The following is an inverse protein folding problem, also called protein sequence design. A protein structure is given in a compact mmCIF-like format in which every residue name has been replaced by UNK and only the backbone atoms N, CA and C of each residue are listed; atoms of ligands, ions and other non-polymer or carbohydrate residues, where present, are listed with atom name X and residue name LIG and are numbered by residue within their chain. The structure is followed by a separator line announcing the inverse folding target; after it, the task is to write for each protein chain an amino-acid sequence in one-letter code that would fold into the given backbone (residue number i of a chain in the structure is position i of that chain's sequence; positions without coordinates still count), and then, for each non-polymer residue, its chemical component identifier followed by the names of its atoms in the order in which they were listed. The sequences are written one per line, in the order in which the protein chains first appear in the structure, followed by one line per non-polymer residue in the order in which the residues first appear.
data_IF_415012683277
#
_entry.id   IF_415012683277
#
_cell.length_a   1.000
_cell.length_b   1.000
_cell.length_c   1.000
_cell.angle_alpha   90.00
_cell.angle_beta   90.00
_cell.angle_gamma   90.00
#
_symmetry.space_group_name_H-M   'P 1'
#
loop_
_entity.id
_entity.type
_entity.pdbx_description
1 polymer ?
#
# COMPACT_ATOMS: atom_id res chain seq x y z
N UNK A 1 -11.62 -12.25 -8.76
CA UNK A 1 -12.46 -11.03 -9.40
C UNK A 1 -11.36 -10.47 -10.55
N UNK A 2 -12.00 -9.87 -11.23
CA UNK A 2 -11.25 -9.91 -13.14
C UNK A 2 -10.68 -8.46 -13.11
N UNK A 3 -11.05 -7.59 -12.54
CA UNK A 3 -10.22 -5.96 -12.49
C UNK A 3 -10.24 -5.40 -11.20
N UNK A 4 -9.28 -4.47 -11.13
CA UNK A 4 -9.43 -3.09 -9.63
C UNK A 4 -10.64 -2.19 -9.86
N UNK A 5 -11.21 -1.66 -9.21
CA UNK A 5 -12.29 -1.14 -9.09
C UNK A 5 -11.96 0.19 -8.25
N UNK A 6 -10.15 0.47 -7.64
CA UNK A 6 -10.05 1.63 -6.77
C UNK A 6 -9.09 2.02 -8.10
N UNK A 7 -9.35 3.57 -7.93
CA UNK A 7 -7.79 4.25 -8.49
C UNK A 7 -7.37 4.97 -7.40
N UNK A 8 -5.83 4.45 -7.51
CA UNK A 8 -5.27 5.28 -6.31
C UNK A 8 -4.15 6.23 -6.95
N UNK A 9 -4.34 7.53 -6.41
CA UNK A 9 -3.32 8.61 -6.87
C UNK A 9 -2.21 9.37 -5.82
N UNK A 10 -1.36 9.10 -5.83
CA UNK A 10 -0.16 9.32 -4.91
C UNK A 10 0.21 11.33 -5.43
N UNK A 11 0.58 11.53 -5.13
CA UNK A 11 1.13 13.45 -5.39
C UNK A 11 2.31 13.22 -4.26
N UNK A 12 3.37 13.77 -4.66
CA UNK A 12 4.59 14.12 -3.95
C UNK A 12 5.08 15.49 -4.25
N UNK A 13 4.06 16.14 -2.98
CA UNK A 13 4.39 17.82 -3.14
C UNK A 13 5.47 18.11 -1.99
N UNK A 14 5.45 17.12 -1.64
CA UNK A 14 6.38 17.64 0.03
C UNK A 14 7.24 16.60 0.62
N UNK A 15 8.56 16.96 0.48
CA UNK A 15 9.85 15.87 1.04
C UNK A 15 9.94 16.03 2.63
N UNK A 16 9.50 17.23 3.25
CA UNK A 16 10.18 18.40 4.08
C UNK A 16 9.61 17.02 5.46
N UNK A 17 10.51 16.59 6.04
CA UNK A 17 10.12 15.85 7.22
C UNK A 17 11.02 16.07 8.44
N UNK A 18 10.52 15.73 9.70
CA UNK A 18 11.47 16.30 11.04
C UNK A 18 12.01 14.58 11.07
N UNK A 19 11.12 13.46 10.72
CA UNK A 19 11.59 12.23 11.11
C UNK A 19 12.83 11.84 10.61
N UNK A 20 13.37 10.07 11.52
CA UNK A 20 14.51 9.78 10.61
C UNK A 20 14.69 8.06 10.81
N UNK A 21 13.19 8.01 10.41
CA UNK A 21 12.69 6.35 10.45
C UNK A 21 13.83 5.59 9.21
N UNK A 22 14.04 4.46 9.63
CA UNK A 22 15.39 3.82 9.42
C UNK A 22 14.95 3.46 8.08
N UNK A 23 14.00 3.35 7.79
CA UNK A 23 12.85 2.50 6.83
C UNK A 23 12.44 3.45 5.41
N UNK A 24 13.07 4.81 6.20
CA UNK A 24 12.24 6.12 5.09
C UNK A 24 12.68 6.06 3.62
N UNK A 25 12.36 6.21 2.83
CA UNK A 25 12.76 6.21 1.14
C UNK A 25 13.36 7.70 1.27
N UNK A 26 12.82 8.64 1.92
CA UNK A 26 13.74 10.22 1.75
C UNK A 26 15.04 9.83 2.26
N UNK A 27 16.22 10.85 1.64
CA UNK A 27 17.35 10.87 2.16
C UNK A 27 17.56 12.02 3.16
N UNK A 28 18.66 12.44 3.93
CA UNK A 28 18.56 13.49 4.77
C UNK A 28 18.23 14.80 4.03
N UNK A 29 18.88 14.91 3.09
CA UNK A 29 18.95 16.48 2.19
C UNK A 29 17.62 16.64 1.75
N UNK A 30 16.98 15.71 1.63
CA UNK A 30 15.40 16.20 1.41
C UNK A 30 14.29 16.53 1.64
N UNK A 31 15.29 16.54 3.19
CA UNK A 31 13.69 16.12 4.19
C UNK A 31 14.20 17.55 4.93
N UNK A 32 14.98 18.63 4.29
CA UNK A 32 15.13 20.01 5.16
C UNK A 32 14.21 20.69 4.59
N UNK A 33 13.39 20.92 3.67
CA UNK A 33 12.57 21.93 3.07
C UNK A 33 11.64 22.23 4.14
N UNK A 34 11.18 23.85 3.38
CA UNK A 34 10.12 24.63 4.48
C UNK A 34 9.63 25.03 3.34
N UNK A 35 8.87 24.80 2.47
CA UNK A 35 8.44 24.77 1.00
C UNK A 35 8.05 23.88 0.57
N UNK A 36 6.75 23.51 0.00
CA UNK A 36 6.43 22.44 -0.70
C UNK A 36 7.35 22.17 -2.19
N UNK A 37 7.92 21.17 -2.49
CA UNK A 37 8.84 20.89 -3.45
C UNK A 37 8.01 20.28 -4.92
N UNK A 38 6.73 20.60 -4.65
CA UNK A 38 5.72 20.53 -6.27
C UNK A 38 5.78 22.55 -6.17
N UNK A 39 5.76 22.40 -7.41
CA UNK A 39 5.25 24.24 -7.25
C UNK A 39 3.44 23.87 -7.29
N UNK A 40 2.49 25.20 -6.93
CA UNK A 40 1.55 25.34 -7.29
C UNK A 40 0.94 25.10 -8.12
N UNK A 41 1.43 25.58 -9.22
CA UNK A 41 1.32 25.79 -10.81
C UNK A 41 1.18 24.14 -11.20
N UNK A 42 2.01 23.15 -10.59
CA UNK A 42 2.46 22.28 -10.70
C UNK A 42 1.58 21.11 -10.77
N UNK A 43 0.92 21.87 -9.20
CA UNK A 43 0.46 20.65 -8.48
C UNK A 43 -1.41 20.83 -8.69
N UNK A 44 -1.86 21.98 -9.34
CA UNK A 44 -3.06 22.57 -10.18
C UNK A 44 -2.89 21.48 -11.31
N UNK A 45 -1.81 21.74 -12.35
CA UNK A 45 -1.78 21.12 -13.32
C UNK A 45 -2.19 19.43 -13.17
N UNK A 46 -1.26 18.99 -12.01
CA UNK A 46 -2.01 17.61 -11.58
C UNK A 46 -3.35 17.21 -11.39
N UNK A 47 -3.90 18.14 -10.84
CA UNK A 47 -5.39 18.10 -10.67
C UNK A 47 -6.34 18.17 -11.81
N UNK A 48 -5.59 18.71 -12.92
CA UNK A 48 -6.52 19.00 -13.95
C UNK A 48 -6.13 17.39 -14.96
N UNK A 49 -4.99 17.46 -14.85
CA UNK A 49 -5.11 15.97 -15.48
C UNK A 49 -5.47 14.60 -14.95
N UNK A 50 -5.51 14.93 -13.81
CA UNK A 50 -6.36 13.62 -13.46
C UNK A 50 -7.54 13.62 -13.34
N UNK A 51 -8.38 15.00 -13.70
CA UNK A 51 -10.03 15.37 -14.29
C UNK A 51 -10.13 14.93 -15.38
N UNK A 52 -9.17 14.83 -16.10
CA UNK A 52 -9.51 14.38 -17.65
C UNK A 52 -9.23 12.85 -17.52
N UNK A 53 -8.46 12.87 -16.37
CA UNK A 53 -8.25 11.20 -16.65
C UNK A 53 -9.29 9.70 -16.43
N UNK A 54 -10.09 10.28 -15.02
CA UNK A 54 -11.21 9.52 -14.39
C UNK A 54 -11.82 9.25 -15.43
N UNK A 55 -12.27 10.16 -16.32
CA UNK A 55 -13.21 9.38 -16.88
C UNK A 55 -13.24 8.38 -18.32
N UNK A 56 -11.84 8.30 -18.33
CA UNK A 56 -11.46 7.01 -19.33
C UNK A 56 -10.77 5.70 -18.62
N UNK A 57 -11.41 5.70 -17.42
CA UNK A 57 -11.73 4.70 -16.65
C UNK A 57 -13.04 3.80 -16.24
N UNK A 58 -12.73 2.34 -16.97
CA UNK A 58 -14.01 2.03 -17.02
C UNK A 58 -14.58 1.15 -15.11
N UNK A 59 -15.52 1.05 -14.58
CA UNK A 59 -16.36 0.21 -13.61
C UNK A 59 -15.05 0.89 -11.96
N UNK A 60 -14.97 1.63 -11.59
CA UNK A 60 -14.46 2.22 -10.73
C UNK A 60 -15.55 2.42 -9.95
N UNK A 61 -15.68 1.80 -8.25
CA UNK A 61 -16.03 1.82 -7.29
C UNK A 61 -15.82 3.23 -6.19
N UNK A 62 -14.08 3.21 -6.56
CA UNK A 62 -13.44 4.12 -5.21
C UNK A 62 -12.50 4.73 -5.86
N UNK A 63 -12.12 5.81 -5.42
CA UNK A 63 -10.81 6.70 -5.71
C UNK A 63 -10.34 7.12 -4.48
N UNK A 64 -8.91 6.95 -4.09
CA UNK A 64 -8.16 7.56 -3.12
C UNK A 64 -6.89 8.39 -3.37
N UNK A 65 -6.88 9.72 -3.08
CA UNK A 65 -5.96 10.48 -3.35
C UNK A 65 -5.26 10.60 -2.40
N UNK A 66 -3.69 10.65 -2.32
CA UNK A 66 -3.24 10.62 -1.32
C UNK A 66 -1.71 12.17 -1.78
N UNK A 67 -1.68 12.41 -1.04
CA UNK A 67 -0.60 13.77 -0.98
C UNK A 67 0.41 13.03 -0.16
N UNK A 68 1.86 12.84 -0.31
CA UNK A 68 2.80 11.34 0.21
C UNK A 68 4.37 12.21 0.21
N UNK A 69 4.83 10.84 1.08
CA UNK A 69 6.02 10.71 1.35
C UNK A 69 6.87 11.28 2.38
N UNK A 70 6.45 12.74 2.46
CA UNK A 70 6.60 14.01 3.55
C UNK A 70 6.08 13.66 4.59
N UNK A 71 6.15 15.03 5.60
CA UNK A 71 5.35 15.26 6.67
C UNK A 71 4.68 17.20 6.32
N UNK A 72 3.35 16.63 5.77
CA UNK A 72 2.66 17.93 5.36
C UNK A 72 2.21 19.23 6.62
N UNK A 73 2.59 18.47 7.87
CA UNK A 73 2.28 19.31 9.08
C UNK A 73 3.36 20.65 9.11
N UNK A 74 4.67 19.73 8.30
CA UNK A 74 5.67 21.16 7.82
C UNK A 74 5.55 22.30 7.76
N UNK A 75 3.88 22.35 6.39
CA UNK A 75 3.66 23.69 5.69
C UNK A 75 2.85 24.01 6.36
N UNK A 76 2.49 25.59 5.75
CA UNK A 76 1.53 26.10 6.36
C UNK A 76 -0.32 25.13 6.20
N UNK A 77 -0.70 26.15 7.18
CA UNK A 77 -2.16 25.75 7.23
C UNK A 77 -3.10 26.26 5.83
N UNK A 78 -2.80 27.17 5.30
CA UNK A 78 -3.45 27.52 4.55
C UNK A 78 -3.26 26.37 3.22
N UNK A 79 -1.83 26.09 2.98
CA UNK A 79 -1.30 24.62 1.61
C UNK A 79 -2.46 23.75 2.00
N UNK A 80 -2.02 23.15 3.15
CA UNK A 80 -3.24 22.08 3.70
C UNK A 80 -4.57 21.78 3.34
N UNK A 81 -5.00 23.40 4.11
CA UNK A 81 -6.55 23.49 3.78
C UNK A 81 -6.49 23.42 1.89
N UNK A 82 -5.47 24.46 1.14
CA UNK A 82 -5.70 23.98 -0.29
C UNK A 82 -5.95 22.81 -1.16
N UNK A 83 -4.68 21.48 -0.46
CA UNK A 83 -4.63 20.20 -0.58
C UNK A 83 -5.99 19.10 -0.69
N UNK A 84 -6.45 19.81 0.67
CA UNK A 84 -8.11 18.78 0.84
C UNK A 84 -9.12 19.88 0.04
N UNK A 85 -8.97 21.11 -0.01
CA UNK A 85 -10.17 21.62 -1.07
C UNK A 85 -9.92 21.09 -2.61
N UNK A 86 -8.59 20.97 -2.63
CA UNK A 86 -8.26 20.25 -4.93
C UNK A 86 -8.86 18.67 -4.63
N UNK A 87 -8.57 17.94 -3.82
CA UNK A 87 -8.58 16.64 -3.60
C UNK A 87 -10.11 16.83 -3.93
N UNK A 88 -10.84 17.54 -2.59
CA UNK A 88 -12.25 17.22 -2.36
C UNK A 88 -12.94 17.79 -3.84
N UNK A 89 -12.77 18.86 -4.27
CA UNK A 89 -13.30 18.98 -5.75
C UNK A 89 -13.34 18.20 -6.62
N UNK A 90 -12.46 17.71 -6.94
CA UNK A 90 -11.75 16.47 -7.82
C UNK A 90 -12.65 15.39 -7.48
N UNK A 91 -12.61 15.26 -6.42
CA UNK A 91 -13.58 14.08 -6.26
C UNK A 91 -15.06 14.31 -6.62
N UNK A 92 -15.63 15.67 -5.72
CA UNK A 92 -16.86 15.27 -5.64
C UNK A 92 -17.42 15.80 -7.22
N UNK A 93 -16.85 16.47 -8.04
CA UNK A 93 -16.88 16.46 -9.12
C UNK A 93 -17.53 15.27 -10.27
N UNK A 94 -16.70 14.14 -9.92
CA UNK A 94 -16.54 12.76 -10.68
C UNK A 94 -17.55 12.09 -9.60
N UNK A 95 -18.40 12.66 -8.37
CA UNK A 95 -19.68 11.91 -7.67
C UNK A 95 -18.90 10.95 -6.77
N UNK A 96 -17.59 10.89 -6.14
CA UNK A 96 -17.06 10.39 -5.45
C UNK A 96 -16.79 11.23 -4.31
N UNK A 97 -17.96 11.22 -3.65
CA UNK A 97 -18.31 12.50 -2.34
C UNK A 97 -18.44 11.59 -0.85
N UNK A 98 -18.41 10.50 -1.25
CA UNK A 98 -19.42 9.08 -0.24
C UNK A 98 -17.86 8.72 0.91
N UNK A 99 -18.05 7.78 2.18
CA UNK A 99 -17.06 7.66 2.90
C UNK A 99 -15.97 6.85 2.74
N UNK A 100 -16.36 6.11 1.72
CA UNK A 100 -15.29 5.02 0.96
C UNK A 100 -14.36 5.85 -0.02
N UNK A 101 -14.13 6.72 0.01
CA UNK A 101 -13.56 7.91 -0.78
C UNK A 101 -12.62 8.95 0.03
N UNK A 102 -11.69 9.55 -0.24
CA UNK A 102 -10.91 10.09 0.74
C UNK A 102 -9.78 10.77 0.06
N UNK A 103 -9.25 12.28 0.66
CA UNK A 103 -8.71 12.62 0.78
C UNK A 103 -7.32 12.27 1.65
N UNK A 104 -6.03 11.96 1.23
CA UNK A 104 -5.18 12.01 2.62
C UNK A 104 -3.95 12.64 2.39
N UNK A 105 -3.24 12.67 3.86
CA UNK A 105 -1.83 13.21 3.73
C UNK A 105 -1.15 12.76 4.52
N UNK A 106 0.15 12.17 4.19
CA UNK A 106 1.24 12.02 5.45
C UNK A 106 1.84 12.47 6.34
N UNK A 107 2.02 12.23 7.14
CA UNK A 107 2.32 13.20 8.60
C UNK A 107 2.94 12.23 9.23
N UNK A 108 4.32 12.78 10.19
CA UNK A 108 4.92 12.13 11.09
C UNK A 108 4.34 12.22 12.46
N UNK A 109 3.71 13.87 13.03
CA UNK A 109 3.31 13.55 14.28
C UNK A 109 4.23 13.80 14.86
N UNK A 110 5.58 14.26 14.70
CA UNK A 110 6.82 14.73 15.62
C UNK A 110 6.99 16.18 15.53
N UNK A 111 6.62 16.30 17.34
CA UNK A 111 6.47 18.11 17.83
C UNK A 111 5.72 18.00 19.28
N UNK A 112 6.21 19.04 19.82
CA UNK A 112 5.44 19.72 20.53
C UNK A 112 3.97 19.62 20.22
N UNK A 113 3.55 19.04 21.32
CA UNK A 113 1.30 18.80 20.91
C UNK A 113 1.42 20.47 21.19
N UNK A 114 1.62 21.71 21.80
CA UNK A 114 0.95 22.68 21.37
C UNK A 114 1.41 23.73 20.09
N UNK A 115 1.78 22.74 19.43
CA UNK A 115 2.00 23.13 18.06
C UNK A 115 1.76 22.64 17.17
N UNK A 116 1.29 21.36 17.66
CA UNK A 116 0.60 20.44 16.20
C UNK A 116 -0.99 20.25 16.66
N UNK A 117 -1.17 19.99 17.92
CA UNK A 117 -2.42 19.35 18.03
C UNK A 117 -3.72 20.94 17.53
N UNK A 118 -2.91 22.29 17.99
CA UNK A 118 -3.89 23.32 17.33
C UNK A 118 -4.57 23.43 15.43
N UNK A 119 -3.50 22.38 15.17
CA UNK A 119 -3.24 22.72 13.18
C UNK A 119 -4.05 21.43 13.20
N UNK A 120 -3.74 20.67 13.57
CA UNK A 120 -4.71 19.16 13.44
C UNK A 120 -6.16 19.02 13.77
N UNK A 121 -6.26 20.39 15.14
CA UNK A 121 -8.05 20.90 15.35
C UNK A 121 -8.77 21.73 13.91
N UNK A 122 -7.74 22.28 13.57
CA UNK A 122 -8.30 23.32 12.58
C UNK A 122 -8.10 22.71 11.17
N UNK A 123 -7.71 21.53 10.85
CA UNK A 123 -7.92 20.87 9.69
C UNK A 123 -8.99 19.52 9.64
N UNK A 124 -8.87 19.18 11.24
CA UNK A 124 -10.09 18.55 11.33
C UNK A 124 -11.71 18.96 11.28
N UNK A 125 -11.68 20.52 11.59
CA UNK A 125 -12.68 21.11 11.42
C UNK A 125 -12.96 21.86 10.23
N UNK A 126 -12.23 21.68 9.21
CA UNK A 126 -12.22 22.09 7.59
C UNK A 126 -13.43 21.48 7.35
N UNK A 127 -14.70 21.87 7.01
CA UNK A 127 -16.12 21.36 6.64
C UNK A 127 -15.90 21.26 4.99
N UNK A 128 -15.86 19.65 4.78
CA UNK A 128 -16.14 19.36 3.37
C UNK A 128 -16.72 18.11 3.15
N UNK A 129 -17.35 17.99 1.81
CA UNK A 129 -18.06 16.38 2.30
C UNK A 129 -17.42 15.51 2.31
N UNK A 130 -16.10 15.62 1.10
CA UNK A 130 -15.15 14.39 1.20
C UNK A 130 -13.71 14.61 2.61
N UNK A 131 -13.40 13.91 3.07
CA UNK A 131 -13.06 13.43 3.98
C UNK A 131 -11.39 13.73 3.73
N UNK A 132 -10.23 14.44 4.45
CA UNK A 132 -9.33 14.51 5.07
C UNK A 132 -8.49 13.73 5.94
N UNK A 133 -7.92 12.69 6.03
CA UNK A 133 -7.43 11.74 6.17
C UNK A 133 -5.77 11.92 7.17
N UNK A 134 -5.28 11.81 7.94
CA UNK A 134 -3.94 11.89 8.24
C UNK A 134 -3.77 10.72 7.64
N UNK A 135 -2.34 10.20 7.37
CA UNK A 135 -1.76 8.97 7.38
C UNK A 135 -0.64 8.98 8.16
N UNK A 136 -0.45 8.79 9.52
CA UNK A 136 0.40 8.69 10.73
C UNK A 136 1.53 7.43 10.95
N UNK A 137 2.41 8.18 10.17
CA UNK A 137 4.29 7.36 10.14
C UNK A 137 4.00 7.21 12.28
N UNK A 138 3.95 5.38 12.28
CA UNK A 138 4.70 5.15 13.19
C UNK A 138 5.67 4.78 13.51
N UNK A 139 6.89 5.54 13.96
CA UNK A 139 8.41 5.01 14.61
C UNK A 139 8.55 4.13 15.77
N UNK A 140 8.65 3.07 15.42
CA UNK A 140 8.99 2.52 16.82
C UNK A 140 10.07 3.13 17.92
N UNK A 141 11.20 3.61 17.64
CA UNK A 141 12.46 4.55 17.64
C UNK A 141 12.36 5.79 18.42
N UNK A 142 10.76 6.38 18.24
CA UNK A 142 10.30 7.38 18.63
C UNK A 142 8.92 6.74 20.20
N UNK A 143 8.58 5.94 19.33
CA UNK A 143 7.18 5.69 20.17
C UNK A 143 7.86 4.93 21.76
N UNK A 144 9.26 4.25 21.69
CA UNK A 144 9.64 3.60 23.11
C UNK A 144 10.97 4.56 23.60
N UNK A 145 10.61 5.71 22.72
CA UNK A 145 12.19 6.94 23.20
C UNK A 145 11.61 7.55 24.71
N UNK A 146 12.56 7.42 25.92
CA UNK A 146 12.14 7.56 27.55
C UNK A 146 11.93 8.57 27.75
N UNK A 147 12.38 9.81 26.68
CA UNK A 147 11.49 11.20 27.09
C UNK A 147 10.94 11.88 26.21
N UNK A 148 10.57 11.25 25.09
CA UNK A 148 9.81 11.22 24.13
C UNK A 148 8.17 10.86 23.39
N UNK A 149 8.74 9.30 23.92
CA UNK A 149 7.21 8.10 23.77
C UNK A 149 6.19 8.70 24.03
N UNK A 150 6.19 9.54 24.99
CA UNK A 150 4.31 9.41 25.59
C UNK A 150 4.17 10.52 24.93
N UNK A 151 4.64 11.66 24.81
CA UNK A 151 4.48 12.75 23.36
C UNK A 151 3.78 12.38 22.82
N UNK A 152 4.62 11.32 21.60
CA UNK A 152 4.46 10.93 20.70
C UNK A 152 3.50 10.13 20.41
N UNK A 153 2.95 9.23 21.29
CA UNK A 153 2.47 8.41 21.26
C UNK A 153 0.76 9.68 21.51
N UNK A 154 0.77 10.27 22.38
CA UNK A 154 -0.32 11.59 22.64
C UNK A 154 -0.58 11.88 21.29
N UNK A 155 0.07 12.57 20.72
CA UNK A 155 0.13 12.99 19.25
C UNK A 155 -1.10 11.97 17.96
N UNK A 156 -0.31 11.02 18.45
CA UNK A 156 -1.12 9.56 17.20
C UNK A 156 -2.58 9.84 17.86
N UNK A 157 -2.41 9.30 19.26
CA UNK A 157 -3.73 9.15 18.99
C UNK A 157 -5.05 10.16 19.36
N UNK A 158 -4.53 11.40 20.00
CA UNK A 158 -5.29 12.59 19.43
C UNK A 158 -5.55 12.78 17.68
N UNK A 159 -4.96 12.72 17.15
CA UNK A 159 -5.33 12.40 15.69
C UNK A 159 -6.23 11.89 15.31
N UNK A 160 -6.17 10.57 15.86
CA UNK A 160 -7.36 9.47 15.61
C UNK A 160 -8.36 10.36 16.43
N UNK A 161 -8.38 10.58 17.19
CA UNK A 161 -9.98 11.29 18.21
C UNK A 161 -9.98 12.58 16.98
N UNK A 162 -9.63 13.17 16.95
CA UNK A 162 -9.66 14.01 15.77
C UNK A 162 -10.63 14.06 14.96
N UNK A 163 -9.88 13.13 13.91
CA UNK A 163 -10.47 12.73 12.69
C UNK A 163 -11.54 11.79 12.39
N UNK A 164 -11.76 10.74 13.66
CA UNK A 164 -12.26 9.68 13.57
C UNK A 164 -11.80 8.61 13.07
N UNK A 165 -11.39 8.53 11.80
CA UNK A 165 -9.90 7.61 10.67
C UNK A 165 -8.56 7.96 10.92
N UNK A 166 -7.61 7.23 11.21
CA UNK A 166 -5.54 7.59 10.97
C UNK A 166 -5.41 6.48 10.19
N UNK A 167 -5.13 6.55 9.12
CA UNK A 167 -3.92 5.06 8.34
C UNK A 167 -2.87 5.16 9.32
N UNK A 168 -2.65 4.34 9.68
CA UNK A 168 -1.78 4.44 10.94
C UNK A 168 -0.50 3.22 10.48
N UNK A 169 0.46 3.57 9.62
CA UNK A 169 1.75 3.08 9.12
C UNK A 169 2.62 2.90 9.54
N UNK A 170 3.95 2.34 9.24
CA UNK A 170 4.89 2.02 9.60
C UNK A 170 5.78 1.63 8.91
N UNK A 171 7.21 1.93 8.56
CA UNK A 171 8.31 1.99 7.59
C UNK A 171 9.20 1.19 8.18
N UNK A 172 9.54 -0.09 7.08
CA UNK A 172 10.05 -1.24 7.88
C UNK A 172 10.84 -1.19 7.73
N UNK A 173 12.29 -1.60 8.80
CA UNK A 173 13.60 -1.54 8.38
C UNK A 173 14.28 -3.32 9.68
N UNK A 174 15.61 -3.16 9.06
CA UNK A 174 16.18 -4.29 10.41
C UNK A 174 16.08 -3.26 11.67
N UNK A 175 16.09 -2.36 12.08
CA UNK A 175 16.03 -1.06 13.07
C UNK A 175 14.66 -1.17 13.82
N UNK A 176 13.39 -0.95 12.65
CA UNK A 176 12.17 -1.42 13.18
C UNK A 176 11.88 -2.58 13.69
N UNK A 177 12.02 -3.88 13.31
CA UNK A 177 11.54 -5.26 13.82
C UNK A 177 12.27 -5.56 14.84
N UNK A 178 13.58 -4.97 15.43
CA UNK A 178 14.13 -4.58 16.48
C UNK A 178 13.53 -4.25 17.57
N UNK A 179 12.48 -3.40 16.96
CA UNK A 179 12.14 -2.56 18.27
C UNK A 179 10.58 -2.70 18.71
N UNK A 180 9.94 -3.13 17.53
CA UNK A 180 7.94 -3.56 17.81
C UNK A 180 7.99 -4.82 17.52
N UNK A 181 7.44 -5.95 18.22
CA UNK A 181 7.53 -7.14 17.50
C UNK A 181 6.42 -7.19 16.85
N UNK A 182 5.89 -7.83 16.20
CA UNK A 182 4.12 -8.39 15.42
C UNK A 182 2.89 -7.93 16.52
N UNK A 183 2.81 -8.48 17.16
CA UNK A 183 1.80 -8.78 18.47
C UNK A 183 2.02 -7.23 19.25
N UNK A 184 3.09 -6.94 19.84
CA UNK A 184 2.87 -5.36 20.08
C UNK A 184 2.19 -4.36 18.97
N UNK A 185 2.88 -3.93 17.55
CA UNK A 185 1.85 -3.42 17.01
C UNK A 185 0.70 -3.40 16.71
N UNK A 186 -0.06 -4.85 16.28
CA UNK A 186 -1.30 -5.16 16.67
C UNK A 186 -1.86 -4.99 17.95
N UNK A 187 -1.83 -5.24 18.94
CA UNK A 187 -1.75 -4.66 20.14
C UNK A 187 -2.13 -3.17 20.58
N UNK A 188 -1.05 -2.12 20.12
CA UNK A 188 -0.95 -0.97 20.02
C UNK A 188 -2.50 -0.43 18.99
N UNK A 189 -2.18 -1.00 17.87
CA UNK A 189 -3.46 -0.77 17.00
C UNK A 189 -4.91 -1.00 17.20
N UNK A 190 -4.93 -2.21 17.92
CA UNK A 190 -6.70 -2.42 18.11
C UNK A 190 -7.17 -2.05 19.57
N UNK A 191 -6.10 -1.86 20.60
CA UNK A 191 -6.47 -1.51 21.67
C UNK A 191 -6.59 0.30 21.53
N UNK A 192 -6.21 0.88 20.33
CA UNK A 192 -6.51 2.38 20.14
C UNK A 192 -7.35 2.55 19.11
N UNK A 193 -8.27 1.58 18.53
CA UNK A 193 -9.60 1.74 17.77
C UNK A 193 -8.95 2.01 16.64
N UNK A 194 -7.49 1.47 15.81
CA UNK A 194 -7.24 1.71 14.82
C UNK A 194 -7.96 1.03 13.76
N UNK A 195 -8.46 1.23 12.35
CA UNK A 195 -9.05 0.05 12.01
C UNK A 195 -8.00 -0.97 10.88
N UNK A 196 -6.90 -0.23 10.61
CA UNK A 196 -5.66 -0.70 9.76
C UNK A 196 -4.46 -0.57 9.88
N UNK A 197 -3.17 -1.28 10.22
CA UNK A 197 -2.03 -0.39 10.39
C UNK A 197 -1.42 -0.72 8.35
N UNK A 198 -1.02 -0.17 7.83
CA UNK A 198 -0.21 0.16 6.49
C UNK A 198 1.37 -0.65 6.66
N UNK A 199 1.49 -1.20 6.39
CA UNK A 199 3.44 -1.90 6.43
C UNK A 199 3.77 -1.01 5.21
N UNK A 200 5.05 -0.50 5.20
CA UNK A 200 5.74 -0.07 3.98
C UNK A 200 7.19 -0.64 4.20
N UNK A 201 7.58 -1.59 2.91
CA UNK A 201 9.20 -1.87 2.97
C UNK A 201 9.69 -1.40 1.58
N UNK A 202 10.41 -0.55 1.56
CA UNK A 202 10.65 0.54 0.22
C UNK A 202 12.25 0.16 0.30
N UNK A 203 12.81 -0.75 0.04
CA UNK A 203 14.24 -0.29 -0.04
C UNK A 203 14.51 -0.17 -1.31
N UNK A 204 15.61 1.19 -1.21
CA UNK A 204 16.04 1.92 -2.41
C UNK A 204 17.90 1.36 -2.75
N UNK A 205 18.42 2.40 -3.14
CA UNK A 205 19.67 2.28 -3.04
C UNK A 205 20.39 3.37 -2.17
N UNK A 206 19.92 3.98 -1.75
CA UNK A 206 20.31 5.08 -0.48
C UNK A 206 20.06 4.16 1.12
N UNK A 207 19.25 3.33 1.05
CA UNK A 207 18.29 2.83 2.13
C UNK A 207 18.91 1.12 2.47
N UNK A 208 19.17 0.70 1.37
CA UNK A 208 19.24 -0.99 1.46
C UNK A 208 20.00 -1.61 2.64
N UNK A 209 21.13 -0.82 3.25
CA UNK A 209 21.97 -0.83 4.48
C UNK A 209 20.90 -1.56 6.03
N UNK A 210 19.48 -0.58 6.00
CA UNK A 210 18.87 -0.49 6.77
C UNK A 210 17.69 -1.43 6.26
N UNK A 211 17.65 -1.19 5.52
CA UNK A 211 15.90 -1.67 4.92
C UNK A 211 15.80 -3.42 4.90
N UNK A 212 17.09 -3.80 3.85
CA UNK A 212 17.42 -5.08 3.75
C UNK A 212 18.59 -6.37 4.08
N UNK A 213 18.94 -5.61 5.33
CA UNK A 213 20.45 -6.74 5.87
C UNK A 213 20.29 -7.78 6.45
N UNK A 214 18.54 -8.19 6.68
CA UNK A 214 17.90 -9.18 7.34
C UNK A 214 16.37 -9.85 6.65
N UNK A 215 16.45 -10.61 5.26
CA UNK A 215 15.32 -10.60 4.52
C UNK A 215 14.29 -11.71 4.81
N UNK A 216 15.02 -12.53 5.91
CA UNK A 216 14.30 -13.79 6.48
C UNK A 216 13.78 -13.02 7.34
N UNK A 217 14.04 -13.03 8.30
CA UNK A 217 13.68 -12.04 9.78
C UNK A 217 12.57 -10.84 9.12
N UNK A 218 12.74 -10.03 8.27
CA UNK A 218 11.75 -9.20 7.81
C UNK A 218 10.57 -10.16 7.35
N UNK A 219 10.29 -11.13 6.79
CA UNK A 219 9.67 -11.91 6.15
C UNK A 219 8.99 -12.46 7.16
N UNK A 220 9.47 -13.02 8.47
CA UNK A 220 8.88 -13.86 9.05
C UNK A 220 8.55 -12.74 10.42
N UNK A 221 8.80 -11.36 10.55
CA UNK A 221 8.15 -10.61 11.25
C UNK A 221 6.59 -9.99 10.51
N UNK A 222 6.80 -9.96 9.22
CA UNK A 222 5.29 -9.52 8.30
C UNK A 222 4.28 -10.84 8.37
N UNK A 223 5.11 -12.13 8.42
CA UNK A 223 3.94 -13.16 8.37
C UNK A 223 3.19 -13.39 9.33
N UNK A 224 4.46 -13.27 10.51
CA UNK A 224 3.81 -12.74 12.38
C UNK A 224 2.39 -12.11 12.25
N UNK A 225 3.02 -11.21 11.74
CA UNK A 225 2.02 -9.58 12.15
C UNK A 225 0.78 -9.80 11.06
N UNK A 226 0.35 -10.60 9.96
CA UNK A 226 -0.60 -11.01 9.49
C UNK A 226 -1.57 -12.44 10.93
N UNK A 227 -0.49 -13.16 10.82
CA UNK A 227 -1.23 -13.95 12.17
C UNK A 227 -1.78 -13.54 13.37
N UNK A 228 -1.09 -12.22 13.55
CA UNK A 228 -1.75 -11.23 15.12
C UNK A 228 -2.92 -11.39 14.30
N UNK A 229 -2.86 -10.54 13.25
CA UNK A 229 -4.19 -9.88 12.48
C UNK A 229 -5.56 -10.83 12.01
N UNK A 230 -5.08 -11.69 12.21
CA UNK A 230 -6.53 -12.92 11.28
C UNK A 230 -6.93 -13.54 12.68
N UNK A 231 -5.79 -13.85 13.80
CA UNK A 231 -6.75 -14.69 15.04
C UNK A 231 -7.45 -13.56 15.92
N UNK A 232 -7.37 -12.19 15.76
CA UNK A 232 -7.99 -11.61 16.80
C UNK A 232 -9.23 -10.81 15.92
N UNK A 233 -8.97 -10.79 14.70
CA UNK A 233 -9.72 -10.04 14.05
C UNK A 233 -10.83 -8.61 14.05
N UNK A 234 -9.55 -7.74 14.38
CA UNK A 234 -9.45 -6.39 15.29
C UNK A 234 -9.19 -5.43 14.29
N UNK A 235 -8.45 -5.54 13.56
CA UNK A 235 -7.82 -4.72 12.27
C UNK A 235 -7.39 -5.32 11.36
N UNK A 236 -7.66 -4.46 10.23
CA UNK A 236 -6.97 -4.95 9.02
C UNK A 236 -5.49 -4.95 9.03
N UNK A 237 -4.61 -5.69 7.64
CA UNK A 237 -3.49 -4.95 7.02
C UNK A 237 -3.65 -4.73 5.81
N UNK A 238 -2.31 -3.75 4.90
CA UNK A 238 -2.69 -3.59 3.57
C UNK A 238 -1.51 -4.24 2.76
N UNK A 239 -0.59 -5.25 3.55
CA UNK A 239 -0.16 -5.95 2.15
C UNK A 239 -0.73 -7.46 2.08
N UNK A 240 -1.37 -7.51 3.39
CA UNK A 240 -1.96 -9.30 2.91
C UNK A 240 -3.30 -9.26 2.10
N UNK A 241 -4.42 -8.29 1.96
CA UNK A 241 -5.34 -8.41 0.89
C UNK A 241 -4.41 -7.80 -0.26
N UNK A 242 -3.95 -6.73 -0.50
CA UNK A 242 -3.31 -6.56 -1.64
C UNK A 242 -2.66 -8.06 -2.76
N UNK A 243 -1.55 -8.89 -1.62
CA UNK A 243 -0.80 -10.22 -1.81
C UNK A 243 -1.72 -11.22 -2.55
N UNK A 244 -2.81 -11.23 -1.92
CA UNK A 244 -4.02 -12.30 -1.85
C UNK A 244 -4.63 -11.86 -3.50
N UNK A 245 -5.06 -10.78 -3.84
CA UNK A 245 -6.06 -10.26 -5.05
C UNK A 245 -4.69 -10.57 -6.30
N UNK A 246 -3.23 -10.63 -6.08
CA UNK A 246 -2.67 -9.94 -7.00
C UNK A 246 -2.14 -11.71 -7.09
N UNK A 247 -2.33 -12.48 -6.19
CA UNK A 247 -2.38 -14.04 -6.24
C UNK A 247 -3.23 -14.69 -7.27
N UNK A 248 -4.60 -14.29 -6.67
CA UNK A 248 -5.89 -14.60 -7.29
C UNK A 248 -5.93 -14.08 -9.11
N UNK A 249 -5.73 -12.77 -9.00
CA UNK A 249 -5.51 -11.90 -9.94
C UNK A 249 -4.52 -12.87 -11.34
N UNK A 250 -3.48 -13.41 -10.78
CA UNK A 250 -2.29 -14.28 -11.46
C UNK A 250 -3.24 -15.54 -11.61
N UNK A 251 -3.36 -16.44 -11.11
CA UNK A 251 -3.91 -17.45 -10.85
C UNK A 251 -5.40 -17.92 -11.47
N UNK A 252 -6.28 -16.68 -11.45
CA UNK A 252 -7.57 -17.07 -12.47
C UNK A 252 -7.21 -17.10 -13.77
N UNK A 253 -5.93 -16.78 -14.03
CA UNK A 253 -5.82 -16.70 -16.14
C UNK A 253 -4.85 -17.97 -16.35
N UNK A 254 -4.89 -18.76 -15.36
CA UNK A 254 -4.26 -20.07 -15.56
C UNK A 254 -5.44 -20.85 -16.28
N UNK A 255 -5.23 -21.97 -17.31
CA UNK A 255 -6.14 -23.08 -17.43
C UNK A 255 -5.61 -24.25 -17.35
N UNK A 256 -5.39 -24.54 -16.38
CA UNK A 256 -4.91 -25.54 -15.64
C UNK A 256 -3.14 -25.84 -15.39
N UNK A 257 -2.54 -24.74 -15.74
CA UNK A 257 -1.44 -24.56 -15.66
C UNK A 257 -0.58 -24.06 -14.71
N UNK A 258 0.28 -23.51 -14.47
CA UNK A 258 0.83 -22.31 -13.71
C UNK A 258 0.93 -20.98 -14.74
N UNK A 259 0.73 -19.95 -14.15
CA UNK A 259 0.60 -18.80 -15.46
C UNK A 259 2.36 -18.14 -15.18
N UNK A 260 2.74 -17.87 -16.51
CA UNK A 260 3.91 -17.92 -17.41
C UNK A 260 3.97 -16.31 -16.91
N UNK A 261 5.08 -15.53 -16.85
CA UNK A 261 5.49 -14.25 -16.79
C UNK A 261 4.79 -13.83 -17.76
N UNK A 262 4.62 -14.15 -19.42
CA UNK A 262 4.44 -13.50 -19.86
C UNK A 262 2.91 -12.99 -20.11
N UNK A 263 2.19 -13.68 -19.42
CA UNK A 263 0.98 -13.99 -19.02
C UNK A 263 0.60 -12.62 -18.46
N UNK A 264 1.32 -12.76 -16.78
CA UNK A 264 1.07 -11.94 -16.02
C UNK A 264 1.42 -10.89 -16.53
N UNK A 265 2.23 -10.28 -17.12
CA UNK A 265 2.46 -8.78 -17.17
C UNK A 265 1.92 -8.67 -18.72
N UNK A 266 1.25 -9.15 -19.55
CA UNK A 266 0.37 -8.67 -20.76
C UNK A 266 -1.09 -8.18 -20.55
N UNK A 267 -1.36 -9.10 -19.51
CA UNK A 267 -2.83 -9.62 -19.00
C UNK A 267 -3.21 -8.57 -17.54
N UNK A 268 -2.72 -8.83 -16.72
CA UNK A 268 -2.96 -8.03 -15.28
C UNK A 268 -1.80 -6.93 -14.93
N UNK A 269 -1.01 -6.61 -15.76
CA UNK A 269 -0.13 -5.34 -15.00
C UNK A 269 -0.65 -4.32 -15.67
N UNK A 270 -1.24 -4.19 -17.04
CA UNK A 270 -1.68 -3.18 -17.41
C UNK A 270 -2.82 -2.34 -17.00
N UNK A 271 -3.60 -3.42 -16.37
CA UNK A 271 -4.89 -2.47 -15.51
C UNK A 271 -4.34 -2.61 -14.20
N UNK A 272 -3.81 -3.09 -13.53
CA UNK A 272 -3.02 -2.69 -12.51
C UNK A 272 -2.43 -1.30 -12.02
N UNK A 273 -1.69 -0.45 -13.60
CA UNK A 273 -0.42 0.62 -13.35
C UNK A 273 -1.95 1.67 -13.87
N UNK A 274 -3.00 1.22 -15.07
CA UNK A 274 -3.88 2.44 -14.72
C UNK A 274 -5.12 2.68 -13.97
N UNK A 275 -4.58 2.31 -13.03
CA UNK A 275 -5.71 2.26 -11.60
C UNK A 275 -5.03 2.72 -10.25
N UNK A 276 -3.13 2.44 -10.32
CA UNK A 276 -2.35 2.70 -9.58
C UNK A 276 -1.17 3.87 -9.73
N UNK A 277 -1.03 5.24 -9.90
CA UNK A 277 -0.04 6.11 -10.46
C UNK A 277 -0.06 7.52 -9.64
N UNK A 278 1.60 7.72 -9.53
CA UNK A 278 2.42 8.15 -8.81
C UNK A 278 2.71 9.43 -9.63
N UNK A 279 2.43 10.88 -9.09
CA UNK A 279 2.57 11.64 -9.93
C UNK A 279 3.51 12.55 -9.08
N UNK A 280 5.34 12.85 -9.49
CA UNK A 280 5.98 13.31 -8.42
C UNK A 280 6.60 14.68 -8.50
N UNK A 281 7.43 15.17 -7.51
CA UNK A 281 7.31 16.47 -7.26
C UNK A 281 7.89 17.66 -8.65
N UNK A 282 8.17 16.45 -9.68
CA UNK A 282 8.69 17.46 -10.92
C UNK A 282 7.77 17.39 -12.02
N UNK A 283 6.28 16.59 -12.01
CA UNK A 283 5.83 16.00 -12.65
C UNK A 283 5.58 15.38 -13.50
N UNK A 284 6.44 14.05 -13.15
CA UNK A 284 6.60 13.16 -14.02
C UNK A 284 5.46 11.81 -13.05
N UNK A 285 5.12 10.91 -14.34
CA UNK A 285 3.89 10.09 -14.13
C UNK A 285 4.86 8.79 -13.95
N UNK A 286 4.67 8.05 -12.80
CA UNK A 286 5.11 6.68 -12.26
C UNK A 286 4.13 5.47 -12.41
N UNK A 287 4.18 4.56 -12.39
CA UNK A 287 3.48 3.35 -12.03
C UNK A 287 3.68 3.11 -10.14
N UNK A 288 2.75 3.14 -9.26
CA UNK A 288 2.76 3.02 -8.40
C UNK A 288 2.30 1.38 -8.46
N UNK A 289 3.43 0.55 -7.65
CA UNK A 289 2.75 -0.46 -7.64
C UNK A 289 2.46 -1.49 -5.89
N UNK A 290 1.39 -1.80 -5.19
CA UNK A 290 1.89 -2.63 -4.30
C UNK A 290 2.29 -3.66 -4.02
N UNK A 291 2.92 -3.76 -2.78
CA UNK A 291 3.43 -5.21 -2.28
C UNK A 291 3.68 -4.91 -0.90
N UNK A 292 4.29 -4.95 -0.76
CA UNK A 292 4.60 -4.85 1.31
C UNK A 292 5.00 -2.71 1.19
N UNK A 293 3.79 -2.40 1.36
CA UNK A 293 3.29 -1.20 0.88
C UNK A 293 3.84 -0.50 -0.83
N UNK A 294 3.62 0.61 -0.97
CA UNK A 294 3.23 1.21 -2.20
C UNK A 294 4.84 1.38 -2.66
N UNK A 295 5.66 1.23 -3.80
CA UNK A 295 6.52 0.81 -4.65
C UNK A 295 6.60 1.32 -6.61
N UNK A 296 7.09 2.36 -6.40
CA UNK A 296 7.39 3.11 -7.64
C UNK A 296 7.84 3.01 -8.82
N UNK A 297 8.13 3.27 -10.21
CA UNK A 297 8.88 3.09 -11.06
C UNK A 297 9.93 4.52 -11.42
N UNK A 298 10.64 4.94 -10.30
CA UNK A 298 11.12 6.34 -9.99
C UNK A 298 12.43 6.14 -10.01
N UNK A 299 13.19 7.08 -10.21
CA UNK A 299 14.57 7.77 -10.40
C UNK A 299 15.19 7.06 -8.64
N UNK A 300 14.40 6.97 -7.36
CA UNK A 300 14.66 6.48 -6.23
C UNK A 300 15.17 4.59 -6.37
N UNK A 301 14.59 4.26 -7.37
CA UNK A 301 14.80 2.76 -7.70
C UNK A 301 15.92 2.77 -9.46
N UNK A 302 16.44 3.40 -9.61
CA UNK A 302 17.01 3.81 -11.21
C UNK A 302 15.87 3.70 -11.99
N UNK A 303 14.84 3.53 -12.14
CA UNK A 303 13.43 2.75 -13.16
C UNK A 303 13.19 4.54 -13.85
N UNK A 304 13.01 4.25 -15.08
CA UNK A 304 12.64 5.66 -15.56
C UNK A 304 10.80 5.62 -15.47
N UNK A 305 10.27 6.75 -15.55
CA UNK A 305 9.13 7.08 -15.46
C UNK A 305 8.07 7.06 -16.86
N UNK A 306 6.88 7.04 -16.83
CA UNK A 306 5.85 6.94 -18.10
C UNK A 306 6.04 8.33 -18.66
N UNK A 307 6.43 9.19 -18.43
CA UNK A 307 6.30 10.31 -19.15
C UNK A 307 6.05 10.99 -18.12
N UNK A 308 5.80 12.76 -18.55
CA UNK A 308 5.97 13.72 -17.83
C UNK A 308 4.36 14.39 -18.20
N UNK A 309 3.41 15.26 -17.13
CA UNK A 309 2.31 15.31 -16.95
C UNK A 309 2.08 16.57 -18.18
N UNK A 310 3.64 17.30 -18.33
CA UNK A 310 3.34 18.75 -19.23
C UNK A 310 3.32 18.33 -20.36
N UNK A 311 3.57 17.16 -20.80
CA UNK A 311 3.96 16.64 -22.59
C UNK A 311 2.50 16.10 -23.02
N UNK A 312 1.35 15.95 -22.36
CA UNK A 312 0.10 15.17 -22.78
C UNK A 312 -0.97 14.81 -21.34
N UNK A 313 -1.99 14.16 -21.78
CA UNK A 313 -2.50 13.52 -20.76
C UNK A 313 -2.17 12.23 -20.29
N UNK A 314 -2.21 12.04 -19.14
CA UNK A 314 -2.04 10.52 -18.45
C UNK A 314 -2.63 9.05 -19.27
N UNK A 315 -3.95 9.40 -19.95
CA UNK A 315 -4.35 8.26 -20.60
C UNK A 315 -2.92 8.08 -22.35
N UNK A 316 -2.85 8.95 -22.68
CA UNK A 316 -1.49 9.32 -23.86
C UNK A 316 -0.56 8.56 -23.21
N UNK A 317 0.15 9.24 -22.21
CA UNK A 317 1.47 9.09 -21.39
C UNK A 317 1.33 7.27 -20.98
N UNK A 318 0.01 6.27 -20.67
CA UNK A 318 0.41 5.00 -20.34
C UNK A 318 0.13 4.42 -21.57
N UNK A 319 -0.16 4.93 -22.94
CA UNK A 319 -0.90 4.23 -23.86
C UNK A 319 0.94 4.13 -24.49
N UNK A 320 1.92 5.07 -24.46
CA UNK A 320 3.17 5.46 -24.98
C UNK A 320 3.81 4.13 -24.52
N UNK A 321 3.93 4.67 -22.38
CA UNK A 321 4.86 4.00 -21.33
C UNK A 321 4.16 2.63 -21.42
N UNK A 322 3.45 1.91 -21.81
CA UNK A 322 3.24 0.77 -21.57
C UNK A 322 4.20 -0.80 -22.01
N UNK A 323 4.32 -0.56 -23.57
CA UNK A 323 5.24 -1.69 -24.46
C UNK A 323 6.47 -1.44 -23.89
N UNK A 324 7.42 -0.55 -23.45
CA UNK A 324 8.62 -0.41 -22.89
C UNK A 324 8.61 -0.76 -21.44
N UNK A 325 7.51 -0.73 -20.75
CA UNK A 325 7.58 -0.85 -19.24
C UNK A 325 7.30 -1.93 -19.44
N UNK A 326 6.28 -3.30 -20.11
CA UNK A 326 6.35 -4.52 -20.22
C UNK A 326 7.65 -5.23 -20.49
N UNK A 327 8.52 -4.60 -21.36
CA UNK A 327 9.80 -5.59 -21.82
C UNK A 327 10.71 -5.44 -20.46
N UNK A 328 10.58 -4.25 -19.75
CA UNK A 328 11.49 -4.07 -18.46
C UNK A 328 11.11 -4.89 -17.83
N UNK A 329 10.08 -4.89 -17.06
CA UNK A 329 9.41 -5.96 -16.12
C UNK A 329 10.20 -6.95 -16.26
N UNK A 330 9.77 -7.76 -17.70
CA UNK A 330 10.07 -9.29 -17.90
C UNK A 330 11.96 -8.99 -17.96
N UNK A 331 12.12 -8.52 -18.62
CA UNK A 331 13.81 -8.20 -18.17
C UNK A 331 14.66 -8.07 -17.09
N UNK A 332 14.00 -7.37 -15.82
CA UNK A 332 14.11 -7.64 -14.60
C UNK A 332 13.78 -9.05 -14.51
N UNK A 333 13.33 -9.87 -14.31
CA UNK A 333 13.41 -10.87 -13.64
C UNK A 333 14.18 -12.09 -14.47
N UNK A 334 14.83 -11.91 -15.88
CA UNK A 334 15.35 -12.42 -16.70
C UNK A 334 16.28 -12.24 -16.56
N UNK A 335 17.24 -11.50 -16.03
CA UNK A 335 17.68 -11.09 -15.28
C UNK A 335 18.47 -11.49 -14.20
N UNK A 336 18.25 -10.98 -13.48
CA UNK A 336 18.06 -12.23 -12.08
C UNK A 336 17.91 -13.91 -11.73
N UNK A 337 19.21 -13.90 -11.50
CA UNK A 337 19.71 -15.28 -11.69
C UNK A 337 18.53 -15.90 -10.65
N UNK A 338 18.40 -15.56 -9.55
CA UNK A 338 17.62 -16.44 -8.28
C UNK A 338 15.67 -16.41 -9.23
N UNK A 339 15.69 -15.63 -10.19
CA UNK A 339 14.39 -15.76 -10.65
C UNK A 339 14.18 -16.30 -11.76
N UNK A 340 14.86 -16.30 -12.44
CA UNK A 340 14.54 -17.58 -13.94
C UNK A 340 13.84 -18.49 -14.16
N UNK A 341 13.91 -19.15 -12.62
CA UNK A 341 13.07 -20.25 -12.86
C UNK A 341 12.23 -20.41 -11.35
N UNK A 342 11.73 -19.37 -11.29
CA UNK A 342 11.30 -18.95 -9.53
C UNK A 342 9.46 -18.96 -9.79
N UNK A 343 8.86 -20.16 -9.33
CA UNK A 343 7.36 -20.21 -9.26
C UNK A 343 6.61 -19.24 -9.14
N UNK A 344 7.08 -18.35 -8.42
CA UNK A 344 6.49 -16.99 -7.98
C UNK A 344 6.73 -15.66 -8.84
N UNK A 345 7.20 -15.73 -10.08
CA UNK A 345 7.73 -14.77 -10.62
C UNK A 345 6.57 -13.93 -11.19
N UNK A 346 5.35 -14.69 -11.52
CA UNK A 346 4.34 -14.07 -12.37
C UNK A 346 3.46 -13.12 -11.01
N UNK A 347 3.54 -13.26 -9.83
CA UNK A 347 3.26 -12.65 -8.88
C UNK A 347 3.68 -11.53 -8.64
N UNK A 348 4.94 -12.13 -8.81
CA UNK A 348 6.14 -10.37 -8.36
C UNK A 348 6.22 -9.55 -9.41
N UNK A 349 6.06 -10.24 -10.67
CA UNK A 349 5.76 -8.89 -12.05
C UNK A 349 4.95 -8.04 -11.72
N UNK A 350 3.67 -8.29 -11.36
CA UNK A 350 2.17 -7.73 -11.09
C UNK A 350 2.19 -6.76 -9.86
N UNK A 351 3.21 -6.67 -8.77
CA UNK A 351 3.85 -6.17 -8.08
C UNK A 351 4.45 -5.25 -7.56
N UNK A 352 4.78 -4.67 -6.67
CA UNK A 352 6.21 -3.70 -6.19
C UNK A 352 7.58 -5.00 -5.86
N UNK A 353 7.13 -6.08 -6.09
CA UNK A 353 8.48 -6.61 -5.81
C UNK A 353 9.69 -7.26 -7.27
N UNK A 354 8.79 -6.92 -7.89
CA UNK A 354 10.07 -6.40 -9.67
C UNK A 354 10.90 -5.32 -9.42
N UNK A 355 10.30 -3.98 -8.55
CA UNK A 355 11.12 -3.25 -8.36
C UNK A 355 11.60 -3.24 -7.37
N UNK A 356 11.65 -3.98 -6.38
CA UNK A 356 12.56 -4.64 -5.73
C UNK A 356 13.57 -6.00 -5.88
N UNK A 357 13.39 -6.31 -7.33
CA UNK A 357 14.02 -7.21 -7.64
C UNK A 357 14.94 -6.50 -8.39
N UNK A 358 14.82 -5.43 -9.15
CA UNK A 358 15.67 -4.48 -9.84
C UNK A 358 16.43 -3.92 -8.56
N UNK A 359 16.33 -3.77 -7.65
CA UNK A 359 17.64 -3.35 -6.61
C UNK A 359 18.07 -4.18 -5.95
N UNK A 360 17.46 -5.25 -5.59
CA UNK A 360 18.31 -6.06 -4.88
C UNK A 360 18.80 -7.73 -5.36
N UNK A 361 17.75 -7.93 -6.87
CA UNK A 361 18.43 -9.03 -7.48
C UNK A 361 20.07 -8.95 -7.86
N UNK A 362 20.38 -7.57 -8.33
CA UNK A 362 21.69 -8.03 -8.70
C UNK A 362 22.86 -8.60 -7.08
N UNK A 363 22.73 -8.21 -6.11
CA UNK A 363 22.73 -9.50 -5.27
C UNK A 363 22.70 -10.43 -4.81
N UNK A 364 22.17 -11.12 -5.53
CA UNK A 364 20.92 -12.31 -5.19
C UNK A 364 21.97 -13.57 -5.99
N UNK A 365 22.51 -14.45 -5.77
CA UNK A 365 22.85 -15.64 -6.82
C UNK A 365 21.93 -16.78 -6.92
N UNK A 366 21.84 -17.87 -7.55
CA UNK A 366 20.94 -18.61 -7.24
C UNK A 366 20.83 -19.24 -6.21
N UNK A 367 21.92 -19.22 -5.43
CA UNK A 367 22.71 -20.55 -4.16
C UNK A 367 21.44 -19.35 -2.69
N UNK A 368 21.69 -18.28 -2.85
CA UNK A 368 21.07 -17.23 -1.93
C UNK A 368 19.81 -17.38 -2.02
N UNK A 369 18.71 -18.12 -2.96
CA UNK A 369 17.63 -18.06 -2.57
C UNK A 369 16.55 -16.56 -3.18
N UNK A 370 15.30 -16.93 -2.79
CA UNK A 370 14.97 -15.25 -3.45
C UNK A 370 15.77 -13.59 -2.65
N UNK A 371 15.48 -12.87 -3.51
CA UNK A 371 16.02 -11.78 -3.23
C UNK A 371 15.47 -10.60 -2.49
N UNK A 372 14.31 -11.11 -1.82
CA UNK A 372 13.86 -9.83 -1.15
C UNK A 372 12.29 -11.12 -0.36
N UNK A 373 11.46 -10.56 0.71
CA UNK A 373 10.62 -11.00 1.25
C UNK A 373 9.40 -11.94 0.01
N UNK A 374 9.33 -11.83 -1.25
CA UNK A 374 8.22 -12.21 -1.87
C UNK A 374 8.24 -13.79 -1.65
N UNK A 375 8.90 -14.73 -2.31
CA UNK A 375 8.41 -15.91 -2.06
C UNK A 375 7.64 -16.45 -0.76
N UNK A 376 8.51 -16.23 0.52
CA UNK A 376 8.19 -16.33 1.58
C UNK A 376 6.86 -16.05 1.79
N UNK A 377 6.46 -14.72 1.57
CA UNK A 377 4.79 -14.53 2.04
C UNK A 377 3.80 -14.78 1.00
N UNK A 378 4.55 -15.50 -0.49
CA UNK A 378 3.44 -15.66 -1.72
C UNK A 378 3.06 -17.31 -1.11
N UNK A 379 4.00 -17.85 -0.78
CA UNK A 379 3.75 -19.48 -0.45
C UNK A 379 2.96 -19.29 0.96
N UNK A 380 3.27 -18.47 2.09
CA UNK A 380 2.18 -18.37 3.03
C UNK A 380 0.96 -17.84 2.76
N UNK A 381 1.03 -17.04 2.15
CA UNK A 381 -0.74 -16.72 1.52
C UNK A 381 -1.09 -17.77 0.67
N UNK A 382 -0.33 -18.66 -0.14
CA UNK A 382 -0.67 -19.50 -1.18
C UNK A 382 -1.63 -20.55 -0.42
N UNK A 383 -0.38 -21.28 0.70
CA UNK A 383 -0.99 -22.21 1.93
C UNK A 383 -2.01 -21.99 2.31
N UNK A 384 -2.54 -20.73 2.91
CA UNK A 384 -3.99 -20.43 3.55
C UNK A 384 -4.72 -20.71 2.62
N UNK A 385 -4.62 -20.20 1.58
CA UNK A 385 -5.20 -20.46 0.71
C UNK A 385 -6.04 -22.00 0.31
N UNK A 386 -5.08 -22.65 0.44
CA UNK A 386 -5.51 -23.85 -0.13
C UNK A 386 -5.72 -25.03 1.43
N UNK A 387 -5.40 -24.75 2.86
CA UNK A 387 -6.11 -24.76 4.11
C UNK A 387 -7.45 -24.59 3.80
N UNK A 388 -7.80 -23.02 3.51
CA UNK A 388 -8.98 -22.29 3.88
C UNK A 388 -10.19 -23.34 2.53
N UNK A 389 -9.28 -23.59 1.31
CA UNK A 389 -10.45 -24.27 0.14
C UNK A 389 -10.59 -26.32 1.05
N UNK A 390 -9.59 -26.89 1.88
CA UNK A 390 -10.10 -28.06 2.03
C UNK A 390 -10.79 -28.40 3.25
N UNK A 391 -10.97 -27.28 4.11
CA UNK A 391 -11.70 -26.40 4.76
C UNK A 391 -13.32 -26.56 4.69
N UNK A 392 -13.90 -25.77 3.71
CA UNK A 392 -14.69 -25.68 3.25
C UNK A 392 -14.94 -26.70 2.52
N UNK A 393 -14.03 -27.69 1.79
CA UNK A 393 -14.70 -29.11 1.11
C UNK A 393 -15.09 -30.04 1.80
N UNK A 394 -13.96 -30.04 3.02
CA UNK A 394 -14.66 -31.20 4.45
C UNK A 394 -16.20 -30.44 4.77
N UNK A 395 -15.95 -29.25 5.27
CA UNK A 395 -17.77 -28.74 5.52
C UNK A 395 -18.55 -29.26 4.40
N UNK A 396 -18.37 -29.14 3.53
CA UNK A 396 -19.77 -29.14 2.15
C UNK A 396 -19.63 -30.81 2.38
N UNK A 397 -18.72 -31.30 2.79
CA UNK A 397 -19.03 -32.80 3.20
C UNK A 397 -19.39 -33.77 4.14
N UNK A 398 -19.42 -32.62 5.34
CA UNK A 398 -19.99 -33.20 6.15
C UNK A 398 -21.85 -32.28 6.40
N UNK A 399 -22.28 -31.39 5.90
CA UNK A 399 -23.55 -30.77 5.63
C UNK A 399 -24.18 -31.52 5.24
N UNK A 400 -24.26 -32.66 3.84
CA UNK A 400 -25.18 -33.77 3.82
C UNK A 400 -25.91 -35.06 4.79
N UNK A 401 -24.79 -35.15 5.84
CA UNK A 401 -25.05 -36.26 6.70
C UNK A 401 -25.95 -35.71 7.72
N UNK A 402 -25.83 -34.42 8.15
CA UNK A 402 -26.94 -33.58 8.75
C UNK A 402 -28.40 -33.60 8.54
N UNK A 403 -28.99 -33.84 7.40
CA UNK A 403 -30.41 -33.86 6.64
C UNK A 403 -30.62 -35.34 6.63
N UNK A 404 -29.51 -35.97 6.49
CA UNK A 404 -30.62 -37.82 6.70
C UNK A 404 -30.34 -38.37 7.45
N UNK A 405 -30.67 -37.47 8.39
CA UNK A 405 -30.98 -38.43 10.32
C UNK A 405 -32.18 -38.20 10.65
N UNK A 406 -32.87 -36.86 10.01
CA UNK A 406 -34.13 -37.02 10.85
C UNK A 406 -35.79 -37.07 9.66
N UNK A 407 -35.48 -37.94 8.96
CA UNK A 407 -36.80 -38.17 8.11
C UNK A 407 -36.85 -39.76 8.00
N UNK A 408 -36.62 -40.33 9.39
CA UNK A 408 -37.24 -41.77 9.82
C UNK A 408 -37.93 -41.55 11.55
N UNK A 409 -38.96 -41.48 11.27
CA UNK A 409 -39.37 -41.99 12.76
C UNK A 409 -40.74 -41.31 13.50
N UNK A 410 -41.80 -40.88 12.55
CA UNK A 410 -43.16 -40.48 13.51
C UNK A 410 -44.31 -41.04 12.44
N UNK A 411 -44.51 -42.40 12.07
CA UNK A 411 -45.66 -42.21 11.45
C UNK A 411 -46.44 -43.61 12.12
N UNK A 412 -47.71 -44.00 12.80
CA UNK A 412 -48.61 -44.85 13.17
C UNK A 412 -48.59 -44.54 14.79
N UNK A 413 -49.69 -43.74 15.07
CA UNK A 413 -50.69 -44.39 15.10
C UNK A 413 -52.15 -43.87 15.05
N UNK A 414 -53.40 -43.78 14.20
CA UNK A 414 -54.84 -43.13 14.21
C UNK A 414 -55.38 -43.94 13.29
N UNK A 415 -56.14 -45.23 14.15
CA UNK A 415 -57.64 -45.84 13.29
C UNK A 415 -57.63 -46.42 14.41
N UNK A 416 -59.32 -46.11 14.53
CA UNK A 416 -60.61 -47.00 15.36
C UNK A 416 -60.36 -46.57 16.96
#
# INVERSE_FOLDING_TARGET
MKYARELQIQIDDVYACPGNCAGCILVADERRTRTPDMSERLLRLSMNRLDAYIPTLDNLEYINLTYGIGDHLRMDQDYLKLLHSLGADLLEKHGYDDPKNAVFFTTSLIGKADILLPRLEELAHHDRRVQFYPIAVLDPAKLYNKNFGAVYEGNILRAKELFGKVDLAINLSAEAIERITPQELHDFAAENEFDEVTINWTPTKANIAHTAPCIDDLADWLIAFNRAVVSAERIGSSFAPVLRRSIDAVMCQADDDRPTLQQAVNDVLPETIRKSIEIDHLGNLLPKLEAVGDITHGDRFGLPTLGNINQGEIADLLGTAMSPLKARVMGIHSRSPACVDCPHLAVCAVTGFHVQTHILGPRAGRETGCPHVAAKLIDHFMDEAVIADELRQEQAFIAPAARRQTSRGNSEWMTA
#
